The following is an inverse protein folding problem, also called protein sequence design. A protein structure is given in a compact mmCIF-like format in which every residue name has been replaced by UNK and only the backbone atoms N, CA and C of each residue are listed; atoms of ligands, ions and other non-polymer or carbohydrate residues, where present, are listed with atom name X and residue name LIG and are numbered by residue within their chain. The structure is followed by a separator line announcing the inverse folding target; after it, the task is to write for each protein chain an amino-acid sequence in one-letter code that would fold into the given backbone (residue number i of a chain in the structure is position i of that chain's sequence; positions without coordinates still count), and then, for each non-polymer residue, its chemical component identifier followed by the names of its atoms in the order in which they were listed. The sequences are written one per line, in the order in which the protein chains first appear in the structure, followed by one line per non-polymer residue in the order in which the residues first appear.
data_IF_440553453102
#
_entry.id   IF_440553453102
#
_cell.length_a   1.000
_cell.length_b   1.000
_cell.length_c   1.000
_cell.angle_alpha   90.00
_cell.angle_beta   90.00
_cell.angle_gamma   90.00
#
_symmetry.space_group_name_H-M   'P 1'
#
loop_
_entity.id
_entity.type
_entity.pdbx_description
1 polymer ?
#
# COMPACT_ATOMS: atom_id res chain seq x y z
N UNK A 1 -15.67 5.64 0.68
CA UNK A 1 -14.19 5.29 0.93
C UNK A 1 -13.87 4.05 -0.30
N UNK A 2 -12.76 4.19 -0.46
CA UNK A 2 -12.54 3.03 -1.58
C UNK A 2 -10.89 2.81 -0.79
N UNK A 3 -10.79 1.24 -0.62
CA UNK A 3 -10.11 0.66 -0.44
C UNK A 3 -9.05 -0.23 -1.27
N UNK A 4 -8.01 0.42 -1.73
CA UNK A 4 -6.35 -0.30 -2.44
C UNK A 4 -6.38 -1.42 -1.34
N UNK A 5 -6.51 -2.98 -2.07
CA UNK A 5 -5.35 -3.50 -1.15
C UNK A 5 -4.50 -4.57 -1.87
N UNK A 6 -3.52 -4.46 -1.46
CA UNK A 6 -2.66 -5.13 -2.46
C UNK A 6 -2.10 -6.68 -1.31
N UNK A 7 -1.90 -7.26 -2.05
CA UNK A 7 -0.94 -8.86 -1.25
C UNK A 7 0.80 -9.03 -2.17
N UNK A 8 1.23 -8.93 -1.25
CA UNK A 8 2.97 -9.27 -2.13
C UNK A 8 3.40 -10.13 -1.64
N UNK A 9 4.50 -10.79 -2.11
CA UNK A 9 5.65 -12.09 -1.81
C UNK A 9 6.74 -11.28 -1.36
N UNK A 10 7.74 -11.44 -0.54
CA UNK A 10 8.53 -10.91 -0.22
C UNK A 10 9.62 -11.70 0.39
N UNK A 11 10.79 -12.11 0.29
CA UNK A 11 11.85 -12.93 1.18
C UNK A 11 11.61 -12.42 2.34
N UNK A 12 11.37 -13.80 3.43
CA UNK A 12 10.95 -13.06 4.75
C UNK A 12 12.10 -12.14 5.39
N UNK A 13 13.41 -12.59 5.28
CA UNK A 13 14.96 -11.77 5.93
C UNK A 13 14.87 -10.71 5.10
N UNK A 14 13.99 -9.99 4.13
CA UNK A 14 13.63 -8.49 3.49
C UNK A 14 12.74 -8.13 4.41
N UNK A 15 11.26 -8.56 4.69
CA UNK A 15 10.16 -7.75 4.91
C UNK A 15 10.33 -6.89 5.77
N UNK A 16 10.92 -6.63 7.09
CA UNK A 16 11.10 -5.35 7.54
C UNK A 16 11.89 -4.56 6.84
N UNK A 17 12.84 -4.73 6.06
CA UNK A 17 13.34 -3.70 4.90
C UNK A 17 12.14 -3.19 4.01
N UNK A 18 11.56 -4.27 3.56
CA UNK A 18 10.47 -4.19 2.52
C UNK A 18 9.35 -3.10 3.33
N UNK A 19 8.98 -3.22 4.23
CA UNK A 19 7.66 -2.49 5.49
C UNK A 19 8.52 -0.59 5.37
N UNK A 20 9.44 -0.95 5.76
CA UNK A 20 10.45 0.33 6.49
C UNK A 20 10.18 1.49 4.87
N UNK A 21 10.82 0.36 3.65
CA UNK A 21 11.66 1.31 2.57
C UNK A 21 10.11 1.63 1.86
N UNK A 22 8.80 0.89 2.13
CA UNK A 22 7.46 1.23 1.70
C UNK A 22 6.91 2.74 2.81
N UNK A 23 7.18 2.36 3.77
CA UNK A 23 6.62 3.38 4.34
C UNK A 23 7.66 5.37 4.08
N UNK A 24 8.16 4.49 3.93
CA UNK A 24 9.63 5.70 3.68
C UNK A 24 9.29 6.79 2.05
N UNK A 25 8.89 5.77 1.08
CA UNK A 25 9.09 6.24 -0.37
C UNK A 25 7.82 6.01 -0.71
N UNK A 26 6.94 4.91 -0.68
CA UNK A 26 5.08 4.92 -1.04
C UNK A 26 4.37 5.80 -0.20
N UNK A 27 4.51 5.66 1.13
CA UNK A 27 3.63 6.01 1.97
C UNK A 27 3.48 7.71 1.57
N UNK A 28 5.03 7.83 1.95
CA UNK A 28 4.89 9.23 2.04
C UNK A 28 4.69 10.39 1.05
N UNK A 29 4.89 9.52 -0.30
CA UNK A 29 4.21 10.04 -1.78
C UNK A 29 2.74 9.95 -1.84
N UNK A 30 2.06 8.90 -1.23
CA UNK A 30 0.35 8.76 -1.77
C UNK A 30 0.22 9.96 -0.67
N UNK A 31 0.40 10.21 0.75
CA UNK A 31 0.42 11.18 1.65
C UNK A 31 0.17 11.77 1.45
N UNK A 32 0.80 12.77 0.59
CA UNK A 32 0.74 14.37 -0.17
C UNK A 32 -0.19 14.30 -0.99
N UNK A 33 -1.12 13.52 -1.56
CA UNK A 33 -2.07 13.35 -2.56
C UNK A 33 -3.93 13.60 -1.92
N UNK A 34 -3.95 14.67 -2.49
CA UNK A 34 -5.88 14.61 -1.60
C UNK A 34 -6.22 13.31 -1.88
N UNK A 35 -7.05 13.47 -0.73
CA UNK A 35 -8.03 12.24 -0.86
C UNK A 35 -7.43 11.00 0.08
N UNK A 36 -5.93 11.10 0.37
CA UNK A 36 -5.29 9.89 0.99
C UNK A 36 -5.57 9.67 2.45
N UNK A 37 -6.48 8.73 2.94
CA UNK A 37 -6.59 8.57 4.65
C UNK A 37 -5.84 7.88 5.06
N UNK A 38 -5.21 7.01 4.91
CA UNK A 38 -4.26 5.42 5.69
C UNK A 38 -3.64 4.73 4.87
N UNK A 39 -2.68 4.42 5.30
CA UNK A 39 -2.27 2.76 5.15
C UNK A 39 -2.11 2.01 6.23
N UNK A 40 -2.36 1.25 5.94
CA UNK A 40 -1.97 -0.52 6.95
C UNK A 40 -0.91 -1.40 6.33
N UNK A 41 0.28 -1.70 6.92
CA UNK A 41 0.57 -3.06 6.36
C UNK A 41 0.44 -4.24 7.59
N UNK A 42 -0.29 -4.78 7.09
CA UNK A 42 -0.43 -6.37 7.59
C UNK A 42 0.68 -7.31 7.25
N UNK A 43 0.80 -8.48 8.20
CA UNK A 43 1.72 -9.69 7.85
C UNK A 43 0.78 -11.02 8.76
N UNK A 44 0.94 -11.75 7.98
CA UNK A 44 0.26 -12.80 8.23
C UNK A 44 1.46 -13.87 9.20
N UNK A 45 0.98 -13.92 10.45
CA UNK A 45 2.28 -14.77 11.18
C UNK A 45 2.55 -15.99 10.84
N UNK A 46 1.51 -16.84 9.98
CA UNK A 46 1.71 -18.11 9.39
C UNK A 46 2.55 -18.21 8.28
N UNK A 47 2.49 -17.30 7.50
CA UNK A 47 3.31 -17.17 5.92
C UNK A 47 4.13 -15.71 6.08
N UNK A 48 5.75 -16.30 6.25
CA UNK A 48 6.57 -15.02 6.33
C UNK A 48 6.98 -14.46 5.35
N UNK A 49 6.53 -14.81 4.24
CA UNK A 49 6.63 -14.18 2.91
C UNK A 49 5.49 -13.52 2.53
N UNK A 50 4.69 -13.35 3.02
CA UNK A 50 3.29 -12.39 2.76
C UNK A 50 3.54 -11.37 3.81
N UNK A 51 2.95 -9.72 2.45
CA UNK A 51 2.79 -8.95 3.59
C UNK A 51 1.32 -7.91 2.53
N UNK A 52 0.69 -7.55 3.31
CA UNK A 52 -0.53 -6.73 2.66
C UNK A 52 -0.92 -5.35 2.85
N UNK A 53 -0.89 -4.66 1.98
CA UNK A 53 -1.16 -3.47 2.04
C UNK A 53 -2.27 -2.75 1.96
N UNK A 54 -2.83 -2.06 2.80
CA UNK A 54 -4.45 -2.18 2.75
C UNK A 54 -4.30 0.12 3.21
N UNK A 55 -4.77 0.55 1.25
CA UNK A 55 -4.93 1.77 1.71
C UNK A 55 -6.02 2.36 1.40
N UNK A 56 -6.20 3.32 2.46
CA UNK A 56 -7.61 3.77 2.14
C UNK A 56 -7.65 5.23 1.53
N UNK A 57 -8.64 5.59 0.54
CA UNK A 57 -9.09 6.80 -0.08
C UNK A 57 -10.07 7.33 0.18
N UNK A 58 -10.21 8.41 0.12
CA UNK A 58 -11.79 9.16 0.72
C UNK A 58 -12.71 8.75 -0.87
N UNK A 59 -11.87 9.12 -2.10
CA UNK A 59 -12.91 8.28 -3.47
C UNK A 59 -12.30 8.03 -4.10
N UNK A 60 -12.61 7.01 -5.27
CA UNK A 60 -11.66 6.16 -6.23
C UNK A 60 -11.32 7.91 -7.33
N UNK A 61 -12.08 8.66 -7.80
CA UNK A 61 -11.44 9.55 -8.40
C UNK A 61 -10.22 10.35 -7.79
N UNK A 62 -9.81 10.33 -6.72
CA UNK A 62 -8.98 11.57 -5.60
C UNK A 62 -7.68 10.05 -6.26
N UNK A 63 -7.75 8.90 -5.71
CA UNK A 63 -7.13 7.49 -5.91
C UNK A 63 -6.36 8.01 -7.39
N UNK A 64 -7.06 7.82 -8.47
CA UNK A 64 -6.69 7.99 -9.80
C UNK A 64 -6.13 8.63 -9.99
N UNK A 65 -6.16 9.98 -9.68
CA UNK A 65 -5.58 11.49 -10.26
C UNK A 65 -4.26 11.51 -9.88
N UNK A 66 -3.28 10.48 -9.34
CA UNK A 66 -2.01 10.47 -9.21
C UNK A 66 -1.31 10.17 -10.29
N UNK A 67 -0.60 11.09 -10.95
CA UNK A 67 0.04 11.35 -12.04
C UNK A 67 0.46 9.81 -12.47
N UNK A 68 0.60 9.16 -13.44
CA UNK A 68 1.38 7.89 -14.09
C UNK A 68 3.11 8.23 -13.88
N UNK A 69 3.41 9.24 -14.41
CA UNK A 69 4.96 9.52 -13.99
C UNK A 69 4.98 9.70 -12.34
N UNK A 70 4.00 10.14 -11.49
CA UNK A 70 5.04 9.90 -10.18
C UNK A 70 5.10 8.81 -9.68
N UNK A 71 3.77 7.74 -10.10
CA UNK A 71 3.79 6.48 -10.09
C UNK A 71 4.90 5.97 -10.35
N UNK A 72 5.57 5.82 -11.33
CA UNK A 72 6.91 5.04 -11.89
C UNK A 72 8.09 5.83 -11.68
N UNK A 73 7.76 7.30 -10.87
CA UNK A 73 9.17 7.53 -10.38
C UNK A 73 9.47 7.09 -8.61
N UNK A 74 8.10 7.00 -8.16
CA UNK A 74 8.32 6.16 -6.91
C UNK A 74 8.85 4.89 -7.50
N UNK A 75 7.94 3.86 -8.46
CA UNK A 75 8.53 2.98 -8.20
C UNK A 75 9.42 2.46 -8.53
N UNK A 76 10.19 3.38 -9.26
CA UNK A 76 11.84 2.84 -9.81
C UNK A 76 12.37 3.75 -8.71
N UNK A 77 12.77 4.46 -7.52
CA UNK A 77 13.22 5.24 -6.75
C UNK A 77 13.09 3.81 -5.40
N UNK A 78 11.79 3.47 -4.99
CA UNK A 78 11.65 2.22 -4.44
C UNK A 78 12.58 0.59 -4.78
N UNK A 79 12.42 0.27 -6.28
CA UNK A 79 13.58 -0.62 -6.84
C UNK A 79 15.03 -0.46 -6.52
N UNK A 80 15.35 1.25 -6.36
CA UNK A 80 16.81 1.30 -6.31
C UNK A 80 16.75 1.09 -4.88
N UNK A 81 16.18 1.67 -4.06
CA UNK A 81 16.71 1.58 -2.33
C UNK A 81 16.47 -0.08 -2.25
N UNK A 82 15.26 -0.29 -2.62
CA UNK A 82 14.78 -1.83 -1.55
C UNK A 82 15.30 -2.97 -2.36
N UNK A 83 16.46 -2.73 -3.54
CA UNK A 83 17.38 -3.86 -3.88
C UNK A 83 16.77 -5.19 -4.54
N UNK A 84 15.54 -5.08 -4.12
CA UNK A 84 15.00 -6.68 -4.33
C UNK A 84 13.55 -6.75 -5.29
N UNK A 85 12.97 -7.90 -5.80
CA UNK A 85 11.66 -7.84 -6.40
C UNK A 85 10.63 -8.20 -5.21
N UNK A 86 9.69 -7.24 -5.23
CA UNK A 86 8.68 -7.48 -4.38
C UNK A 86 7.49 -7.72 -5.21
N UNK A 87 7.36 -8.75 -4.85
CA UNK A 87 6.30 -9.37 -6.56
C UNK A 87 4.60 -9.46 -5.38
N UNK A 88 3.72 -8.39 -6.61
CA UNK A 88 2.67 -8.59 -6.43
C UNK A 88 1.82 -9.66 -6.73
N UNK A 89 0.89 -10.34 -5.90
CA UNK A 89 0.42 -11.32 -5.72
C UNK A 89 -0.90 -11.56 -6.29
N UNK A 90 -1.66 -10.78 -5.45
CA UNK A 90 -3.33 -10.18 -5.92
C UNK A 90 -3.41 -8.70 -5.31
N UNK A 91 -4.27 -8.33 -6.26
CA UNK A 91 -4.80 -6.93 -6.21
C UNK A 91 -6.11 -6.89 -5.93
N UNK A 92 -6.66 -6.24 -5.30
CA UNK A 92 -8.19 -5.42 -5.25
C UNK A 92 -8.53 -4.26 -5.13
N UNK A 93 -9.37 -3.95 -5.51
CA UNK A 93 -10.55 -2.73 -4.52
C UNK A 93 -11.58 -2.98 -3.98
N UNK A 94 -12.34 -2.59 -2.95
CA UNK A 94 -13.28 -2.45 -2.53
C UNK A 94 -13.68 -1.15 -2.41
N UNK A 95 -15.07 -1.27 -2.07
CA UNK A 95 -15.99 -0.01 -1.58
C UNK A 95 -16.50 -0.02 -0.01
N UNK A 96 -16.21 0.77 1.05
CA UNK A 96 -16.59 0.61 2.30
C UNK A 96 -17.89 0.94 2.22
N UNK A 97 -19.33 0.17 2.15
CA UNK A 97 -20.82 0.25 1.91
C UNK A 97 -20.73 0.81 3.02
N UNK A 98 -20.67 0.01 4.33
CA UNK A 98 -21.26 0.20 5.96
C UNK A 98 -19.97 0.08 6.35
N UNK A 99 -19.83 1.42 7.31
CA UNK A 99 -18.98 1.37 8.61
C UNK A 99 -19.48 1.93 10.15
N UNK A 100 -20.01 0.66 11.01
CA UNK A 100 -20.53 0.65 11.91
C UNK A 100 -19.90 1.31 12.94
N UNK A 101 -20.22 2.75 13.37
CA UNK A 101 -19.23 3.06 14.65
C UNK A 101 -20.52 2.45 15.52
N UNK A 102 -19.35 1.67 16.86
CA UNK A 102 -19.56 1.24 17.97
C UNK A 102 -20.20 2.72 18.89
N UNK A 103 -22.00 3.52 18.95
CA UNK A 103 -21.88 3.93 19.64
C UNK A 103 -22.62 3.14 20.88
N UNK A 104 -21.97 4.03 22.07
CA UNK A 104 -21.86 3.57 23.39
C UNK A 104 -23.49 4.26 23.80
#
# INVERSE_FOLDING_TARGET
MIIEWLKLRVSPELRDKFIQKDAEIWTSMLASYPGFLSKEVWINPDVPTEVVLVIRWATREQWQSIPPEQLAQTEQQFAQEFGELAEIIESSEYQVRKFPQVSS
#
